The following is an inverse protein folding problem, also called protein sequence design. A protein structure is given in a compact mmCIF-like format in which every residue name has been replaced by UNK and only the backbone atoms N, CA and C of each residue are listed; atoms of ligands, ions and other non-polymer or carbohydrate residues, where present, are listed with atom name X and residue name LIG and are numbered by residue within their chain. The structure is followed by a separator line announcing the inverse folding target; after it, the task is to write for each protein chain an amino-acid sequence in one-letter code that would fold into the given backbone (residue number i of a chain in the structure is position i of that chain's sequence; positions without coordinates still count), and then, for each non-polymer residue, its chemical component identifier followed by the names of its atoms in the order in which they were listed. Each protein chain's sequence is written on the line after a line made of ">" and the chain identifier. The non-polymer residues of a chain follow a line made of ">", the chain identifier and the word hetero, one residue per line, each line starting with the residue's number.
data_IF_288517955085
#
_entry.id   IF_288517955085
#
_cell.length_a   1.000
_cell.length_b   1.000
_cell.length_c   1.000
_cell.angle_alpha   90.00
_cell.angle_beta   90.00
_cell.angle_gamma   90.00
#
_symmetry.space_group_name_H-M   'P 1'
#
loop_
_entity.id
_entity.type
_entity.pdbx_description
1 polymer ?
#
# COMPACT_ATOMS: atom_id res chain seq x y z
N UNK A 1 -80.62 1.36 18.86
CA UNK A 1 -80.16 2.10 17.54
C UNK A 1 -78.56 2.94 17.74
N UNK A 2 -77.32 2.30 17.97
CA UNK A 2 -75.75 2.65 18.54
C UNK A 2 -75.35 1.56 18.23
N UNK A 3 -74.43 0.70 17.68
CA UNK A 3 -73.18 0.12 17.93
C UNK A 3 -72.63 0.20 16.31
N UNK A 4 -73.13 1.16 15.42
CA UNK A 4 -72.14 1.64 14.60
C UNK A 4 -70.98 2.71 14.08
N UNK A 5 -70.43 3.03 15.26
CA UNK A 5 -69.21 3.87 15.33
C UNK A 5 -68.17 3.50 15.72
N UNK A 6 -68.32 2.53 16.73
CA UNK A 6 -66.52 1.43 17.18
C UNK A 6 -65.84 0.96 16.17
N UNK A 7 -66.29 0.44 15.64
CA UNK A 7 -65.52 -0.33 14.13
C UNK A 7 -64.76 0.76 12.86
N UNK A 8 -65.42 1.73 12.95
CA UNK A 8 -64.22 2.66 12.08
C UNK A 8 -63.27 2.99 12.57
N UNK A 9 -63.09 3.26 13.58
CA UNK A 9 -61.70 3.66 14.54
C UNK A 9 -60.40 2.25 14.49
N UNK A 10 -60.94 1.57 14.78
CA UNK A 10 -60.29 -0.01 14.34
C UNK A 10 -59.72 -0.02 12.83
N UNK A 11 -60.26 0.33 11.81
CA UNK A 11 -59.47 -0.21 10.66
C UNK A 11 -58.85 0.89 10.81
N UNK A 12 -59.01 2.50 11.18
CA UNK A 12 -57.77 3.70 10.94
C UNK A 12 -56.30 2.64 11.60
N UNK A 13 -56.76 2.57 12.63
CA UNK A 13 -55.36 2.23 13.45
C UNK A 13 -54.95 1.33 13.00
N UNK A 14 -55.16 0.06 12.46
CA UNK A 14 -54.80 -0.97 11.48
C UNK A 14 -54.19 -0.31 10.05
N UNK A 15 -54.34 0.41 9.72
CA UNK A 15 -54.03 1.05 8.45
C UNK A 15 -52.66 2.19 9.02
N UNK A 16 -52.79 2.93 10.06
CA UNK A 16 -51.95 3.59 10.37
C UNK A 16 -50.60 2.80 10.85
N UNK A 17 -50.61 1.55 11.52
CA UNK A 17 -49.93 0.43 11.89
C UNK A 17 -48.56 -0.32 10.56
N UNK A 18 -49.99 -0.41 9.48
CA UNK A 18 -49.47 -0.80 8.34
C UNK A 18 -48.40 0.58 7.77
N UNK A 19 -48.88 1.75 7.45
CA UNK A 19 -47.82 2.59 7.02
C UNK A 19 -46.80 2.72 7.67
N UNK A 20 -46.77 3.19 8.95
CA UNK A 20 -45.06 3.09 9.92
C UNK A 20 -44.70 2.28 9.25
N UNK A 21 -45.01 1.06 9.42
CA UNK A 21 -44.11 -0.44 9.37
C UNK A 21 -43.53 -0.84 7.81
N UNK A 22 -44.64 -0.37 6.50
CA UNK A 22 -43.84 0.45 5.35
C UNK A 22 -42.38 1.36 5.10
N UNK A 23 -42.89 2.01 6.01
CA UNK A 23 -41.86 3.69 6.32
C UNK A 23 -40.46 2.96 6.77
N UNK A 24 -41.13 2.04 7.85
CA UNK A 24 -39.51 1.20 8.61
C UNK A 24 -38.61 0.50 7.91
N UNK A 25 -39.33 -0.28 6.73
CA UNK A 25 -39.01 -0.98 6.10
C UNK A 25 -38.49 -0.28 5.18
N UNK A 26 -38.83 0.77 4.53
CA UNK A 26 -38.09 1.76 3.41
C UNK A 26 -36.28 1.94 4.17
N UNK A 27 -37.19 2.49 5.27
CA UNK A 27 -35.85 3.19 5.62
C UNK A 27 -34.51 1.71 6.02
N UNK A 28 -34.60 0.84 6.16
CA UNK A 28 -33.89 -0.21 6.59
C UNK A 28 -33.48 -0.57 4.74
N UNK A 29 -34.08 -0.30 4.17
CA UNK A 29 -33.84 -0.60 2.64
C UNK A 29 -32.55 0.50 2.09
N UNK A 30 -33.00 2.06 2.56
CA UNK A 30 -32.30 2.71 2.22
C UNK A 30 -30.89 2.96 2.76
N UNK A 31 -30.72 2.37 4.25
CA UNK A 31 -29.52 2.42 5.00
C UNK A 31 -28.42 1.21 4.47
N UNK A 32 -29.62 0.20 3.66
CA UNK A 32 -28.69 -0.84 3.64
C UNK A 32 -27.88 -0.75 2.04
N UNK A 33 -29.03 0.19 0.86
CA UNK A 33 -28.39 0.76 -0.06
C UNK A 33 -27.40 1.78 -0.24
N UNK A 34 -27.18 2.88 1.15
CA UNK A 34 -26.25 3.56 1.15
C UNK A 34 -25.04 3.05 1.84
N UNK A 35 -25.12 1.72 2.71
CA UNK A 35 -23.89 1.03 2.92
C UNK A 35 -22.84 0.24 2.15
N UNK A 36 -24.44 -0.28 0.81
CA UNK A 36 -23.49 -0.78 -0.48
C UNK A 36 -22.86 0.17 -1.36
N UNK A 37 -23.05 1.53 -1.49
CA UNK A 37 -22.81 2.55 -2.34
C UNK A 37 -21.48 2.84 -1.75
N UNK A 38 -21.14 2.82 -0.35
CA UNK A 38 -19.90 3.68 0.11
C UNK A 38 -19.15 2.68 0.31
N UNK A 39 -19.67 1.04 0.77
CA UNK A 39 -18.31 0.16 0.08
C UNK A 39 -18.16 0.63 -1.20
N UNK A 40 -18.54 0.26 -2.35
CA UNK A 40 -18.20 0.55 -3.55
C UNK A 40 -17.71 1.55 -3.53
N UNK A 41 -17.53 2.64 -3.35
CA UNK A 41 -17.06 4.09 -3.38
C UNK A 41 -15.50 3.23 -3.25
N UNK A 42 -15.26 3.14 -1.44
CA UNK A 42 -14.13 2.74 -0.58
C UNK A 42 -13.66 1.73 -1.66
N UNK A 43 -14.07 0.36 -2.49
CA UNK A 43 -13.38 -0.31 -2.83
C UNK A 43 -13.03 0.22 -4.36
N UNK A 44 -13.60 0.85 -5.25
CA UNK A 44 -13.20 1.58 -6.25
C UNK A 44 -12.45 2.70 -6.03
N UNK A 45 -12.26 3.26 -5.24
CA UNK A 45 -11.00 4.17 -4.60
C UNK A 45 -9.54 3.69 -4.24
N UNK A 46 -9.76 2.50 -3.65
CA UNK A 46 -8.38 2.02 -3.77
C UNK A 46 -8.41 0.88 -4.87
N UNK A 47 -9.24 0.13 -5.26
CA UNK A 47 -8.82 -0.03 -6.93
C UNK A 47 -8.04 0.89 -7.66
N UNK A 48 -8.09 1.94 -7.29
CA UNK A 48 -8.08 3.04 -8.46
C UNK A 48 -6.42 4.07 -7.99
N UNK A 49 -6.46 3.90 -6.90
CA UNK A 49 -5.24 3.87 -5.93
C UNK A 49 -4.16 2.77 -6.05
N UNK A 50 -4.33 1.80 -6.29
CA UNK A 50 -3.71 0.70 -6.55
C UNK A 50 -3.61 0.40 -7.85
N UNK A 51 -4.21 0.77 -9.07
CA UNK A 51 -3.83 0.74 -10.34
C UNK A 51 -2.90 1.80 -10.22
N UNK A 52 -3.05 2.82 -9.70
CA UNK A 52 -2.33 4.52 -9.96
C UNK A 52 -0.52 4.11 -9.26
N UNK A 53 -0.57 3.00 -7.67
CA UNK A 53 0.50 2.71 -7.86
C UNK A 53 1.53 1.80 -9.21
N UNK A 54 0.45 0.44 -9.47
CA UNK A 54 1.53 0.20 -10.62
C UNK A 54 1.57 0.68 -11.48
N UNK A 55 1.31 1.79 -11.83
CA UNK A 55 0.93 2.67 -13.30
C UNK A 55 2.09 3.21 -12.78
N UNK A 56 2.87 3.95 -11.84
CA UNK A 56 3.98 4.47 -11.11
C UNK A 56 5.09 4.01 -11.05
N UNK A 57 4.95 2.19 -10.69
CA UNK A 57 5.96 1.62 -10.56
C UNK A 57 6.42 0.64 -11.89
N UNK A 58 5.54 0.43 -13.06
CA UNK A 58 6.02 0.51 -14.16
C UNK A 58 6.40 1.62 -15.11
N UNK A 59 6.24 2.72 -14.67
CA UNK A 59 6.90 3.88 -15.47
C UNK A 59 8.37 4.41 -14.97
N UNK A 60 8.44 3.54 -13.58
CA UNK A 60 9.70 3.90 -12.60
C UNK A 60 11.04 2.61 -13.00
N UNK A 61 10.08 1.40 -13.21
CA UNK A 61 10.91 0.41 -13.67
C UNK A 61 11.41 -0.23 -15.33
N UNK A 62 10.09 0.49 -16.20
CA UNK A 62 10.22 0.32 -17.53
C UNK A 62 10.87 1.31 -18.32
N UNK A 63 10.81 1.98 -18.09
CA UNK A 63 10.81 4.09 -18.73
C UNK A 63 12.23 4.61 -17.95
N UNK A 64 12.47 4.60 -16.34
CA UNK A 64 13.52 5.36 -16.01
C UNK A 64 14.37 4.21 -14.86
N UNK A 65 14.22 2.84 -15.53
CA UNK A 65 15.26 1.43 -14.66
C UNK A 65 16.45 2.01 -15.53
N UNK A 66 16.35 2.01 -17.10
CA UNK A 66 18.00 2.04 -17.25
C UNK A 66 18.88 3.48 -16.53
N UNK A 67 18.23 4.49 -16.23
CA UNK A 67 18.92 5.59 -15.29
C UNK A 67 19.08 5.32 -13.93
N UNK A 68 18.40 4.66 -13.60
CA UNK A 68 18.54 4.39 -12.27
C UNK A 68 19.42 3.89 -11.84
N UNK A 69 19.81 2.36 -12.77
CA UNK A 69 20.88 1.45 -13.02
C UNK A 69 22.06 1.90 -13.35
N UNK A 70 21.98 3.00 -13.62
CA UNK A 70 23.67 3.67 -14.24
C UNK A 70 23.78 4.71 -13.07
N UNK A 71 22.70 5.08 -12.15
CA UNK A 71 23.48 5.86 -10.95
C UNK A 71 23.32 5.02 -9.86
N UNK A 72 23.11 3.90 -9.39
CA UNK A 72 23.24 2.60 -8.85
C UNK A 72 24.69 2.30 -9.09
N UNK A 73 25.03 1.75 -10.41
CA UNK A 73 26.25 1.39 -10.63
C UNK A 73 27.58 2.39 -10.49
N UNK A 74 27.09 3.74 -10.80
CA UNK A 74 27.90 5.06 -10.65
C UNK A 74 28.62 4.84 -9.13
N UNK A 75 27.53 4.18 -7.94
CA UNK A 75 27.29 4.36 -6.56
C UNK A 75 28.18 3.43 -5.98
N UNK A 76 27.39 1.82 -6.75
CA UNK A 76 28.02 0.76 -6.05
C UNK A 76 29.47 0.24 -6.69
N UNK A 77 29.82 0.56 -7.78
CA UNK A 77 30.87 0.56 -8.28
C UNK A 77 31.99 1.44 -7.48
N UNK A 78 32.42 1.84 -6.55
CA UNK A 78 33.51 2.42 -5.52
C UNK A 78 34.25 1.36 -6.38
N UNK A 79 35.41 1.60 -7.36
CA UNK A 79 36.76 1.18 -7.82
C UNK A 79 38.01 1.62 -6.65
N UNK A 80 37.74 0.15 -5.73
CA UNK A 80 38.30 0.59 -5.26
C UNK A 80 39.79 -0.07 -5.74
N UNK A 81 40.79 0.58 -5.27
CA UNK A 81 41.89 0.10 -6.12
C UNK A 81 42.88 -0.92 -4.99
N UNK A 82 42.77 -2.19 -5.51
CA UNK A 82 42.75 -3.15 -4.69
C UNK A 82 44.72 -2.79 -4.73
N UNK A 83 45.35 -2.90 -2.80
CA UNK A 83 46.37 -3.19 -2.36
C UNK A 83 47.13 -3.84 -2.74
N UNK A 84 48.05 -3.33 -3.78
CA UNK A 84 49.13 -4.38 -4.51
C UNK A 84 49.91 -3.99 -3.44
N UNK A 85 50.80 -4.98 -2.56
CA UNK A 85 51.35 -5.08 -1.72
C UNK A 85 53.17 -4.81 -2.38
N UNK A 86 53.68 -3.73 -1.96
CA UNK A 86 55.55 -3.80 -2.14
C UNK A 86 55.79 -5.60 -1.92
N UNK A 87 56.91 -6.07 -3.05
CA UNK A 87 57.75 -7.27 -2.96
C UNK A 87 58.44 -6.79 -1.37
N UNK A 88 58.54 -8.22 -0.92
CA UNK A 88 58.92 -7.96 0.24
C UNK A 88 61.08 -8.04 -0.26
N UNK A 89 61.90 -7.48 0.72
CA UNK A 89 63.07 -7.39 0.01
C UNK A 89 63.97 -8.78 0.89
N UNK A 90 64.71 -9.40 0.07
CA UNK A 90 65.19 -10.27 1.17
C UNK A 90 66.84 -10.14 0.91
N UNK A 91 67.49 -10.67 1.86
CA UNK A 91 68.92 -10.72 1.50
C UNK A 91 70.05 -11.72 0.82
N UNK A 92 70.62 -11.83 0.62
CA UNK A 92 71.84 -13.04 -0.59
C UNK A 92 71.41 -13.94 0.46
N UNK A 93 71.31 -13.91 1.65
CA UNK A 93 71.03 -15.09 3.00
C UNK A 93 69.71 -16.30 2.36
N UNK A 94 68.22 -15.00 2.01
CA UNK A 94 67.22 -15.47 1.80
C UNK A 94 66.59 -14.70 3.11
N UNK A 95 67.35 -14.12 4.19
CA UNK A 95 66.56 -13.31 5.05
C UNK A 95 65.55 -12.02 5.17
N UNK A 96 64.81 -11.85 5.34
CA UNK A 96 63.66 -10.69 5.01
C UNK A 96 64.08 -9.66 5.87
N UNK A 97 64.13 -8.76 5.20
CA UNK A 97 64.83 -7.38 5.62
C UNK A 97 63.52 -6.79 6.34
N UNK A 98 62.18 -6.47 5.19
CA UNK A 98 61.27 -5.55 4.99
C UNK A 98 60.38 -6.39 4.63
N UNK A 99 59.05 -6.50 5.48
CA UNK A 99 57.59 -6.51 4.72
C UNK A 99 56.29 -5.69 5.30
N UNK A 100 56.22 -5.13 4.51
CA UNK A 100 54.64 -4.20 4.76
C UNK A 100 52.98 -5.13 5.44
N UNK A 101 52.86 -4.27 6.27
CA UNK A 101 51.35 -5.05 7.01
C UNK A 101 50.30 -3.69 7.17
N UNK A 102 48.96 -4.13 6.73
CA UNK A 102 48.25 -2.87 6.63
C UNK A 102 47.77 -2.74 8.28
N UNK A 103 47.60 -0.92 8.51
CA UNK A 103 47.49 -0.63 9.50
C UNK A 103 46.38 0.09 9.95
N UNK A 104 45.20 -0.16 11.01
CA UNK A 104 44.41 0.43 11.14
C UNK A 104 44.29 1.92 12.08
N UNK A 105 43.56 2.93 11.95
CA UNK A 105 43.61 3.48 13.04
C UNK A 105 42.00 4.15 13.07
N UNK A 106 41.40 4.18 14.50
CA UNK A 106 40.50 4.64 14.66
C UNK A 106 39.95 5.86 14.50
#
# INVERSE_FOLDING_TARGET
>A
MSDTHRNSRQFRDRQALSASNLQQRKSLLDRQALTRTRLMVIWGGLALGALGLVARLVWLQVIDAPNLQQLARAQQSRIERPFVPRRSIVDRTGDQLAIDRPSYTL
#
